data_IF_325075970056
#
_entry.id   IF_325075970056
#
_cell.length_a   1.000
_cell.length_b   1.000
_cell.length_c   1.000
_cell.angle_alpha   90.00
_cell.angle_beta   90.00
_cell.angle_gamma   90.00
#
_symmetry.space_group_name_H-M   'P 1'
#
loop_
_entity.id
_entity.type
_entity.pdbx_description
1 polymer ?
#
# COMPACT_ATOMS: atom_id res chain seq x y z
N UNK A 1 -9.84 19.93 -7.03
CA UNK A 1 -10.41 19.11 -5.78
C UNK A 1 -9.66 18.52 -4.64
N UNK A 2 -9.81 18.75 -3.72
CA UNK A 2 -9.25 18.25 -2.46
C UNK A 2 -9.27 16.59 -2.35
N UNK A 3 -10.18 16.42 -2.58
CA UNK A 3 -10.77 14.55 -2.02
C UNK A 3 -11.20 13.66 -3.39
N UNK A 4 -10.31 13.75 -4.58
CA UNK A 4 -10.86 13.06 -6.17
C UNK A 4 -10.34 11.43 -5.83
N UNK A 5 -9.13 11.63 -4.90
CA UNK A 5 -8.48 10.58 -5.09
C UNK A 5 -8.31 9.65 -3.98
N UNK A 6 -9.15 9.88 -2.63
CA UNK A 6 -8.39 9.23 -1.62
C UNK A 6 -8.26 7.77 -1.32
N UNK A 7 -6.85 7.50 -0.89
CA UNK A 7 -7.11 6.00 -0.52
C UNK A 7 -6.77 5.25 -1.93
N UNK A 8 -6.26 6.47 -3.10
CA UNK A 8 -6.50 5.78 -4.25
C UNK A 8 -5.40 6.04 -5.50
N UNK A 9 -4.19 7.03 -4.46
CA UNK A 9 -3.11 7.44 -4.96
C UNK A 9 -2.09 7.25 -4.79
N UNK A 10 -1.12 6.67 -5.28
CA UNK A 10 -0.21 6.24 -5.44
C UNK A 10 0.92 6.62 -4.26
N UNK A 11 0.97 7.52 -4.10
CA UNK A 11 1.95 8.25 -3.04
C UNK A 11 1.46 6.92 -1.19
N UNK A 12 0.18 7.54 -0.99
CA UNK A 12 -0.77 7.02 0.33
C UNK A 12 -0.32 5.45 0.17
N UNK A 13 -0.56 4.91 -0.52
CA UNK A 13 -0.09 3.04 -0.84
C UNK A 13 1.69 2.88 -0.41
N UNK A 14 2.66 4.27 -1.33
CA UNK A 14 3.20 3.60 -1.01
C UNK A 14 4.23 4.30 0.54
N UNK A 15 3.89 5.30 1.06
CA UNK A 15 3.92 5.85 2.52
C UNK A 15 3.43 4.89 3.27
N UNK A 16 2.71 3.71 3.09
CA UNK A 16 1.98 2.84 3.97
C UNK A 16 2.19 1.18 3.98
N UNK A 17 2.86 1.13 3.17
CA UNK A 17 3.13 -0.39 2.37
C UNK A 17 4.68 -0.45 2.86
N UNK A 18 5.51 0.60 2.69
CA UNK A 18 7.05 0.73 2.54
C UNK A 18 6.88 0.76 3.84
N UNK A 19 8.58 -0.18 4.75
CA UNK A 19 9.07 0.42 6.25
C UNK A 19 9.58 1.90 5.81
N UNK A 20 9.69 2.13 7.34
CA UNK A 20 9.88 3.59 7.49
C UNK A 20 11.30 4.01 7.53
N UNK A 21 11.57 4.99 6.65
CA UNK A 21 13.20 5.25 6.99
C UNK A 21 13.30 5.70 8.05
N UNK A 22 14.63 5.25 9.06
CA UNK A 22 14.99 5.12 10.39
C UNK A 22 15.06 6.84 10.52
N UNK A 23 14.91 7.24 11.51
CA UNK A 23 14.41 8.71 11.98
C UNK A 23 14.13 9.48 11.49
N UNK A 24 13.36 9.13 10.55
CA UNK A 24 11.89 9.80 9.76
C UNK A 24 10.49 9.71 10.38
N UNK A 25 10.17 10.40 10.30
CA UNK A 25 8.46 10.07 10.23
C UNK A 25 7.46 9.96 9.16
N UNK A 26 7.98 10.91 7.96
CA UNK A 26 6.99 10.58 6.68
C UNK A 26 7.64 10.48 5.87
N UNK A 27 9.20 9.28 5.95
CA UNK A 27 9.69 9.06 4.73
C UNK A 27 9.78 7.40 4.84
N UNK A 28 9.84 6.74 3.86
CA UNK A 28 9.78 5.32 3.73
C UNK A 28 11.80 4.96 3.00
N UNK A 29 11.75 3.66 3.43
CA UNK A 29 13.17 3.17 2.68
C UNK A 29 12.71 2.46 1.59
N UNK A 30 13.18 3.20 0.38
CA UNK A 30 13.11 2.26 -1.00
C UNK A 30 14.41 1.59 -0.98
N UNK A 31 14.05 0.07 -1.26
CA UNK A 31 15.08 -0.51 -1.55
C UNK A 31 15.87 -0.27 -2.98
N UNK A 32 17.15 -0.01 -2.74
CA UNK A 32 18.13 0.61 -3.72
C UNK A 32 18.20 -0.90 -4.71
N UNK A 33 18.88 -2.01 -4.03
CA UNK A 33 19.61 -3.20 -4.75
C UNK A 33 19.51 -3.49 -5.95
N UNK A 34 18.43 -3.06 -6.80
CA UNK A 34 18.06 -3.38 -8.54
C UNK A 34 19.45 -2.61 -8.97
N UNK A 35 19.60 -1.31 -8.59
CA UNK A 35 20.95 -0.15 -8.92
C UNK A 35 21.97 -0.75 -8.58
N UNK A 36 22.55 -1.54 -8.16
CA UNK A 36 23.79 -2.11 -7.48
C UNK A 36 23.83 -3.28 -7.61
N UNK A 37 25.41 -3.93 -7.85
CA UNK A 37 25.66 -5.10 -7.91
C UNK A 37 25.57 -6.43 -6.86
N UNK A 38 25.13 -5.68 -5.60
CA UNK A 38 24.36 -6.81 -4.65
C UNK A 38 23.57 -6.85 -5.22
N UNK A 39 24.38 -9.02 -4.85
CA UNK A 39 22.74 -10.25 -4.99
C UNK A 39 22.61 -10.32 -3.38
N UNK A 40 21.39 -9.95 -3.36
CA UNK A 40 20.61 -10.13 -1.90
C UNK A 40 19.63 -11.59 -2.23
N UNK A 41 20.21 -12.74 -1.51
CA UNK A 41 19.40 -13.66 -2.02
C UNK A 41 17.89 -13.87 -0.64
N UNK A 42 17.59 -12.93 -0.11
CA UNK A 42 16.43 -12.86 0.79
C UNK A 42 15.71 -11.27 1.02
N UNK A 43 14.72 -11.38 0.91
CA UNK A 43 13.44 -10.50 1.04
C UNK A 43 13.90 -9.39 2.06
N UNK A 44 14.19 -10.19 3.33
CA UNK A 44 14.13 -9.75 4.50
C UNK A 44 15.63 -9.02 5.35
N UNK A 45 16.28 -8.74 4.07
CA UNK A 45 18.06 -7.96 4.65
C UNK A 45 18.01 -6.64 4.74
N UNK A 46 17.80 -6.34 5.78
CA UNK A 46 18.02 -5.16 6.03
C UNK A 46 18.72 -4.02 4.92
N UNK A 47 17.95 -3.24 4.23
CA UNK A 47 18.77 -2.47 3.61
C UNK A 47 19.84 -1.37 3.96
N UNK A 48 20.91 -2.01 3.05
CA UNK A 48 21.79 -1.28 3.50
C UNK A 48 22.25 0.44 3.70
N UNK A 49 21.65 0.82 2.45
CA UNK A 49 21.36 2.36 1.86
C UNK A 49 20.17 2.28 1.29
N UNK A 50 19.18 2.50 1.82
CA UNK A 50 17.90 2.66 1.53
C UNK A 50 17.93 4.04 1.13
N UNK A 51 17.20 3.94 -0.33
CA UNK A 51 16.55 5.44 -1.10
C UNK A 51 15.72 6.21 -0.14
N UNK A 52 14.98 7.14 -0.42
CA UNK A 52 13.69 8.36 0.34
C UNK A 52 13.36 8.52 -1.03
N UNK A 53 12.45 9.16 -0.50
CA UNK A 53 10.77 9.74 -1.59
C UNK A 53 11.56 11.38 -1.15
N UNK A 54 11.98 11.89 -0.10
CA UNK A 54 12.60 13.39 -0.21
C UNK A 54 13.44 13.69 -1.57
N UNK A 55 12.72 14.19 -2.76
CA UNK A 55 13.79 14.53 -3.74
C UNK A 55 13.98 16.06 -3.85
N UNK A 56 13.92 17.34 -3.19
CA UNK A 56 13.86 18.80 -3.25
C UNK A 56 14.34 19.37 -4.21
N UNK A 57 15.83 18.98 -4.46
CA UNK A 57 16.26 18.83 -5.29
C UNK A 57 16.57 18.42 -7.03
N UNK A 58 15.50 17.61 -7.34
CA UNK A 58 15.33 17.16 -8.27
C UNK A 58 14.13 17.66 -8.97
N UNK A 59 13.86 18.58 -10.10
CA UNK A 59 12.72 19.29 -10.44
C UNK A 59 11.48 17.93 -11.10
N UNK A 60 12.27 17.25 -11.84
CA UNK A 60 11.85 15.78 -12.46
C UNK A 60 11.06 14.93 -11.01
N UNK A 61 12.23 14.27 -9.87
CA UNK A 61 11.37 13.87 -9.10
C UNK A 61 9.92 14.41 -8.41
N UNK A 62 10.09 15.71 -8.01
CA UNK A 62 9.68 16.39 -7.42
C UNK A 62 8.08 16.59 -8.44
N UNK A 63 7.85 16.67 -9.62
CA UNK A 63 7.06 16.47 -10.27
C UNK A 63 6.17 15.26 -10.38
N UNK A 64 6.96 14.33 -10.26
CA UNK A 64 6.48 13.21 -10.28
C UNK A 64 6.34 12.83 -9.41
N UNK A 65 6.66 12.90 -7.88
CA UNK A 65 6.09 12.98 -6.59
C UNK A 65 4.40 13.66 -6.44
N UNK A 66 4.11 14.85 -7.25
CA UNK A 66 3.56 15.43 -7.17
C UNK A 66 2.26 14.78 -8.21
N UNK A 67 2.63 13.81 -8.99
CA UNK A 67 1.51 12.87 -9.71
C UNK A 67 1.58 12.30 -8.69
N UNK A 68 2.58 11.31 -8.20
CA UNK A 68 2.13 10.03 -7.27
C UNK A 68 0.78 10.65 -6.32
N UNK A 69 1.03 11.50 -5.79
CA UNK A 69 -0.24 12.43 -4.48
C UNK A 69 -1.61 12.96 -5.67
N UNK A 70 -1.31 13.29 -6.41
CA UNK A 70 -2.69 13.83 -7.59
C UNK A 70 -3.58 13.20 -8.48
N UNK A 71 -2.78 12.04 -8.90
CA UNK A 71 -3.04 10.97 -9.95
C UNK A 71 -3.29 9.68 -9.14
N UNK A 72 -4.64 8.75 -10.12
CA UNK A 72 -5.16 7.87 -9.64
C UNK A 72 -3.36 7.17 -9.72
N UNK A 73 -3.59 5.61 -9.59
CA UNK A 73 -2.68 4.87 -9.12
C UNK A 73 -1.89 4.37 -10.94
N UNK A 74 -3.24 4.43 -11.94
CA UNK A 74 -3.17 3.50 -13.33
C UNK A 74 -2.26 5.10 -13.88
N UNK A 75 -2.25 6.08 -13.96
CA UNK A 75 -2.18 7.43 -14.43
C UNK A 75 -0.45 7.60 -13.82
N UNK A 76 -0.52 7.61 -12.52
CA UNK A 76 0.84 8.01 -11.30
C UNK A 76 1.87 6.94 -12.48
N UNK A 77 1.52 5.63 -12.88
CA UNK A 77 2.47 4.54 -13.55
C UNK A 77 2.54 4.68 -14.69
N UNK A 78 1.77 5.74 -14.91
CA UNK A 78 2.08 6.11 -17.30
C UNK A 78 3.10 7.24 -16.73
N UNK A 79 3.10 8.15 -15.75
CA UNK A 79 3.67 9.07 -15.36
C UNK A 79 5.00 8.46 -14.80
N UNK A 80 5.06 7.61 -14.14
CA UNK A 80 6.88 7.49 -13.60
C UNK A 80 7.56 6.83 -15.02
N UNK A 81 6.70 6.03 -15.65
CA UNK A 81 7.04 5.68 -17.25
C UNK A 81 7.51 6.90 -17.60
N UNK A 82 6.97 7.52 -18.18
CA UNK A 82 7.06 8.96 -19.05
C UNK A 82 8.82 9.50 -18.75
N UNK A 83 8.54 10.01 -17.22
CA UNK A 83 9.99 10.41 -16.87
C UNK A 83 11.01 9.28 -17.47
N UNK A 84 11.12 8.27 -16.55
CA UNK A 84 11.86 7.21 -16.85
C UNK A 84 12.60 6.84 -18.15
N UNK A 85 11.24 7.12 -19.75
CA UNK A 85 11.69 7.56 -20.85
C UNK A 85 12.88 7.96 -21.21
N UNK A 86 12.42 9.32 -20.55
CA UNK A 86 12.87 11.05 -20.67
C UNK A 86 14.45 10.74 -20.34
N UNK A 87 14.48 10.58 -19.44
CA UNK A 87 15.69 10.36 -18.10
C UNK A 87 16.97 9.20 -19.47
N UNK A 88 16.11 8.36 -19.78
CA UNK A 88 16.89 6.94 -20.65
C UNK A 88 17.43 7.52 -21.78
N UNK A 89 16.59 8.40 -22.32
CA UNK A 89 17.08 9.26 -23.89
C UNK A 89 17.96 10.25 -23.30
N UNK A 90 17.66 11.06 -22.68
CA UNK A 90 18.93 12.18 -22.22
C UNK A 90 20.71 11.59 -21.60
N UNK A 91 19.97 10.68 -21.55
CA UNK A 91 21.37 9.71 -21.05
C UNK A 91 22.09 8.47 -22.74
N UNK A 92 20.90 8.77 -23.66
CA UNK A 92 21.28 7.52 -24.61
C UNK A 92 21.23 6.21 -24.30
N UNK A 93 20.56 5.52 -23.10
CA UNK A 93 20.44 4.28 -22.87
C UNK A 93 19.36 3.42 -23.92
N UNK A 94 19.59 2.34 -23.93
CA UNK A 94 18.86 1.61 -24.97
C UNK A 94 17.50 1.24 -24.42
N UNK A 95 17.05 2.38 -24.27
CA UNK A 95 15.37 2.03 -24.31
C UNK A 95 14.54 1.32 -25.30
N UNK A 96 13.83 0.70 -24.91
CA UNK A 96 12.50 -0.53 -25.84
C UNK A 96 10.95 0.28 -25.82
N UNK A 97 10.76 1.40 -26.80
CA UNK A 97 9.57 1.73 -26.64
C UNK A 97 8.28 0.60 -26.89
N UNK A 98 7.51 0.29 -25.76
CA UNK A 98 6.35 -0.72 -25.87
C UNK A 98 5.11 -0.76 -25.93
N UNK A 99 4.39 -0.50 -26.63
CA UNK A 99 2.92 0.76 -26.59
C UNK A 99 1.96 -0.36 -25.99
N UNK A 100 1.47 -0.38 -24.68
CA UNK A 100 0.96 -0.97 -24.04
C UNK A 100 0.77 -0.72 -22.58
N UNK A 101 -0.26 -1.67 -21.43
CA UNK A 101 0.12 -1.45 -20.46
C UNK A 101 0.84 -1.28 -19.69
N UNK A 102 1.48 -0.23 -18.38
CA UNK A 102 2.40 -0.47 -17.45
C UNK A 102 2.48 -0.80 -16.52
N UNK A 103 3.55 -1.86 -16.48
CA UNK A 103 4.01 -3.11 -15.30
C UNK A 103 4.78 -3.16 -14.20
N UNK A 104 4.72 -3.22 -13.12
CA UNK A 104 5.78 -3.06 -12.66
C UNK A 104 7.21 -3.19 -12.91
N UNK A 105 7.17 -4.49 -13.55
CA UNK A 105 7.92 -5.22 -14.25
C UNK A 105 9.19 -4.63 -15.32
N UNK A 106 8.20 -3.95 -16.42
CA UNK A 106 8.35 -3.23 -16.88
C UNK A 106 9.14 -1.45 -16.52
N UNK A 107 8.57 -1.26 -15.69
CA UNK A 107 9.48 0.08 -14.72
C UNK A 107 10.55 -0.31 -14.18
N UNK A 108 10.79 -1.66 -13.52
CA UNK A 108 11.83 -1.97 -13.29
C UNK A 108 13.05 -2.31 -14.32
N UNK A 109 12.60 -2.95 -15.40
CA UNK A 109 13.85 -2.94 -16.20
C UNK A 109 14.12 -1.96 -17.15
N UNK A 110 13.50 -0.34 -17.11
CA UNK A 110 13.93 0.67 -17.27
C UNK A 110 14.64 1.14 -16.37
N UNK A 111 14.45 1.14 -14.71
CA UNK A 111 15.22 1.31 -14.05
C UNK A 111 16.84 0.89 -14.27
N UNK A 112 16.71 -0.96 -14.63
CA UNK A 112 17.78 -1.46 -14.82
C UNK A 112 18.93 -1.14 -15.78
N UNK A 113 18.44 -0.42 -16.71
CA UNK A 113 19.10 0.27 -18.26
C UNK A 113 20.38 1.72 -17.02
N UNK A 114 19.97 2.22 -16.13
CA UNK A 114 21.35 2.79 -15.50
C UNK A 114 22.11 2.37 -14.48
N UNK A 115 21.89 1.16 -14.38
CA UNK A 115 22.67 0.68 -13.02
C UNK A 115 23.98 0.43 -13.15
N UNK A 116 24.46 0.19 -14.38
CA UNK A 116 26.03 0.68 -14.94
C UNK A 116 26.56 1.64 -15.15
N UNK A 117 25.49 3.05 -15.22
CA UNK A 117 26.33 4.50 -15.98
C UNK A 117 25.94 5.04 -14.34
N UNK A 118 26.95 5.17 -13.87
CA UNK A 118 27.30 6.34 -12.70
C UNK A 118 26.89 7.71 -12.69
N UNK A 119 27.27 8.14 -13.60
CA UNK A 119 26.72 9.30 -14.09
C UNK A 119 25.22 9.64 -14.45
N UNK A 120 24.91 8.41 -15.11
CA UNK A 120 23.32 8.95 -15.64
C UNK A 120 22.80 8.52 -13.96
N UNK A 121 23.18 8.01 -12.66
CA UNK A 121 22.72 7.37 -11.64
C UNK A 121 23.16 8.62 -10.79
N UNK A 122 23.73 8.74 -10.90
CA UNK A 122 23.85 10.58 -10.04
C UNK A 122 23.28 11.29 -10.44
N UNK A 123 23.02 11.93 -11.96
CA UNK A 123 21.63 12.66 -12.48
C UNK A 123 20.31 12.77 -12.06
N UNK A 124 19.91 11.19 -11.99
CA UNK A 124 18.59 10.84 -12.15
C UNK A 124 18.06 9.91 -10.88
N UNK A 125 18.66 10.25 -9.48
CA UNK A 125 18.88 9.72 -8.43
C UNK A 125 17.54 9.74 -7.86
N UNK A 126 17.44 10.85 -7.30
CA UNK A 126 15.68 10.82 -7.11
C UNK A 126 14.81 10.81 -7.94
N UNK A 127 14.93 10.77 -9.28
CA UNK A 127 13.38 9.99 -10.39
C UNK A 127 13.55 8.37 -10.01
N UNK A 128 14.91 7.72 -10.21
CA UNK A 128 14.87 6.43 -9.94
C UNK A 128 14.70 5.74 -8.07
N UNK A 129 14.64 6.55 -7.40
CA UNK A 129 14.28 6.63 -5.93
C UNK A 129 12.54 6.27 -6.01
N UNK A 130 12.27 7.35 -6.86
CA UNK A 130 10.77 7.84 -6.51
C UNK A 130 9.89 5.92 -7.29
N UNK A 131 10.41 5.55 -8.66
CA UNK A 131 10.12 4.91 -9.27
C UNK A 131 10.41 3.41 -9.09
N UNK A 132 11.27 3.57 -7.86
CA UNK A 132 11.61 1.89 -7.37
C UNK A 132 10.89 1.76 -6.19
N UNK A 133 10.25 2.98 -5.51
CA UNK A 133 9.61 3.15 -4.55
C UNK A 133 8.16 2.15 -4.75
N UNK A 134 7.51 3.45 -6.14
CA UNK A 134 6.15 2.39 -6.45
C UNK A 134 6.03 1.22 -7.28
N UNK A 135 7.32 0.61 -7.65
CA UNK A 135 7.76 -0.64 -8.39
C UNK A 135 7.58 -1.68 -6.92
N UNK A 136 7.75 -1.57 -6.09
CA UNK A 136 8.24 -2.53 -4.66
C UNK A 136 6.99 -2.20 -4.16
N UNK A 137 5.86 -1.40 -4.35
CA UNK A 137 4.89 -0.43 -3.62
C UNK A 137 4.18 -1.62 -4.03
N UNK A 138 3.78 -1.71 -5.64
CA UNK A 138 3.24 -2.40 -6.53
C UNK A 138 3.17 -3.89 -6.60
N UNK A 139 4.52 -4.39 -5.93
CA UNK A 139 4.55 -5.66 -6.46
C UNK A 139 4.36 -6.39 -4.89
N UNK A 140 4.35 -5.47 -3.72
CA UNK A 140 4.31 -6.11 -2.18
C UNK A 140 3.12 -7.05 -2.36
N UNK A 141 2.88 -7.99 -1.15
CA UNK A 141 1.86 -8.31 -1.01
C UNK A 141 0.67 -7.90 -0.34
N UNK A 142 1.19 -6.70 0.62
CA UNK A 142 -0.11 -6.04 1.23
C UNK A 142 -0.93 -4.76 0.26
N UNK A 143 -0.32 -4.84 -0.66
CA UNK A 143 -0.73 -4.18 -2.11
C UNK A 143 -2.58 -4.50 -1.95
N UNK A 144 -2.76 -5.51 -2.32
CA UNK A 144 -3.71 -6.41 -2.27
C UNK A 144 -5.05 -6.22 -1.08
N UNK A 145 -4.30 -6.35 0.25
CA UNK A 145 -5.20 -6.18 1.48
C UNK A 145 -5.31 -4.45 0.96
N UNK A 146 -4.72 -3.62 0.71
CA UNK A 146 -4.93 -2.09 0.80
C UNK A 146 -6.16 -1.63 -0.13
N UNK A 147 -6.00 -2.77 -1.26
CA UNK A 147 -7.48 -2.77 -1.94
C UNK A 147 -8.53 -3.06 -1.38
N UNK A 148 -8.50 -4.77 -0.87
CA UNK A 148 -9.73 -4.84 -0.80
C UNK A 148 -10.15 -3.42 1.02
N UNK A 149 -9.05 -3.55 1.42
CA UNK A 149 -9.72 -2.08 2.64
C UNK A 149 -10.40 -0.96 2.12
N UNK A 150 -9.76 -0.69 0.81
CA UNK A 150 -10.59 0.41 0.46
C UNK A 150 -11.68 0.27 -0.22
N UNK A 151 -12.11 -0.61 -0.47
CA UNK A 151 -13.19 -1.08 -1.28
C UNK A 151 -13.96 -1.47 -0.20
N UNK A 152 -13.82 -1.91 0.93
CA UNK A 152 -14.76 -1.91 2.23
C UNK A 152 -15.15 -0.84 2.93
N UNK A 153 -13.92 0.30 2.69
CA UNK A 153 -14.30 1.70 2.83
C UNK A 153 -15.03 2.16 2.11
N UNK A 154 -14.84 2.02 0.98
CA UNK A 154 -15.99 2.61 -0.32
C UNK A 154 -17.48 2.11 0.28
N UNK A 155 -17.46 0.62 0.35
CA UNK A 155 -19.11 0.24 0.61
C UNK A 155 -19.57 0.81 1.92
N UNK A 156 -18.87 0.71 3.05
CA UNK A 156 -19.12 1.75 4.45
C UNK A 156 -19.82 2.94 4.00
N UNK A 157 -18.88 3.62 3.59
CA UNK A 157 -19.50 4.60 3.24
C UNK A 157 -20.81 4.87 2.58
N UNK A 158 -21.27 4.23 1.47
CA UNK A 158 -22.63 3.96 0.61
C UNK A 158 -23.50 3.84 1.53
N UNK A 159 -23.32 2.02 2.06
CA UNK A 159 -23.93 1.68 3.18
C UNK A 159 -24.82 2.87 4.37
N UNK A 160 -23.46 3.52 4.75
CA UNK A 160 -23.82 3.85 5.87
C UNK A 160 -25.27 4.89 5.43
N UNK A 161 -25.22 5.60 4.68
CA UNK A 161 -26.44 6.31 3.74
C UNK A 161 -26.97 5.44 3.19
N UNK A 162 -27.51 4.27 3.02
CA UNK A 162 -28.28 3.54 2.30
C UNK A 162 -29.44 2.45 2.94
N UNK A 163 -28.27 1.92 4.41
CA UNK A 163 -28.84 0.77 5.21
C UNK A 163 -28.32 0.59 6.55
N UNK A 164 -29.26 0.27 7.32
CA UNK A 164 -29.03 -0.03 8.86
C UNK A 164 -27.60 -0.97 8.81
N UNK A 165 -26.34 -0.79 9.97
CA UNK A 165 -25.58 -1.17 10.28
C UNK A 165 -25.27 -2.99 10.35
N UNK A 166 -26.72 -3.50 10.70
CA UNK A 166 -26.58 -4.94 10.87
C UNK A 166 -26.46 -5.65 9.41
N UNK A 167 -26.33 -4.94 8.52
CA UNK A 167 -25.99 -5.38 7.14
C UNK A 167 -24.45 -5.42 6.92
N UNK A 168 -23.94 -4.45 7.41
CA UNK A 168 -22.64 -3.99 7.04
C UNK A 168 -21.72 -5.38 8.02
N UNK A 169 -22.08 -5.39 9.51
CA UNK A 169 -21.60 -6.59 10.20
C UNK A 169 -21.80 -7.72 10.03
N UNK A 170 -23.32 -8.19 9.42
CA UNK A 170 -23.38 -9.38 8.32
C UNK A 170 -22.50 -9.52 7.31
N UNK A 171 -21.66 -8.69 6.39
CA UNK A 171 -20.84 -8.80 5.22
C UNK A 171 -19.77 -9.25 6.02
N UNK A 172 -19.22 -8.41 6.82
CA UNK A 172 -17.69 -9.18 7.74
C UNK A 172 -17.57 -10.07 8.52
N UNK A 173 -19.08 -11.13 8.74
CA UNK A 173 -19.06 -12.48 8.87
C UNK A 173 -17.75 -13.84 8.34
N UNK A 174 -18.52 -13.23 6.79
CA UNK A 174 -17.88 -14.42 6.11
C UNK A 174 -16.07 -14.24 5.81
N UNK A 175 -15.79 -12.66 6.21
CA UNK A 175 -14.11 -12.45 6.07
C UNK A 175 -13.49 -12.89 7.25
N UNK A 176 -14.05 -13.21 8.40
CA UNK A 176 -13.58 -13.94 9.73
C UNK A 176 -13.43 -15.18 9.44
N UNK A 177 -12.08 -15.12 9.26
CA UNK A 177 -11.77 -16.65 8.97
C UNK A 177 -10.68 -17.25 10.63
N UNK A 178 -10.70 -18.40 10.32
CA UNK A 178 -9.52 -19.49 11.49
C UNK A 178 -8.47 -19.43 11.41
N UNK A 179 -7.67 -19.31 12.39
CA UNK A 179 -5.97 -19.28 11.90
C UNK A 179 -5.64 -20.52 10.54
N UNK A 180 -6.15 -21.62 10.69
CA UNK A 180 -6.16 -22.26 9.82
C UNK A 180 -6.47 -22.37 8.37
N UNK A 181 -7.41 -21.43 8.10
CA UNK A 181 -8.28 -21.50 7.33
C UNK A 181 -8.22 -19.87 6.13
N UNK A 182 -6.79 -19.18 7.15
CA UNK A 182 -6.31 -17.96 6.74
C UNK A 182 -5.22 -18.05 5.34
N UNK A 183 -5.08 -17.38 4.82
CA UNK A 183 -4.28 -17.55 3.64
C UNK A 183 -3.07 -16.06 3.83
N UNK A 184 -1.93 -15.40 3.16
CA UNK A 184 -1.26 -14.34 3.46
C UNK A 184 -1.89 -13.08 3.28
N UNK A 185 -3.06 -12.97 2.03
CA UNK A 185 -4.03 -12.09 1.52
C UNK A 185 -5.19 -11.64 2.78
N UNK A 186 -5.60 -12.72 3.41
CA UNK A 186 -6.46 -12.84 4.42
C UNK A 186 -6.11 -11.72 5.84
N UNK A 187 -7.18 -11.75 6.57
CA UNK A 187 -7.17 -10.01 7.56
C UNK A 187 -6.97 -11.20 8.49
N UNK A 188 -6.44 -10.53 9.41
CA UNK A 188 -5.86 -10.62 11.27
C UNK A 188 -6.98 -10.27 11.74
N UNK A 189 -6.97 -10.81 13.04
CA UNK A 189 -7.85 -10.57 13.96
C UNK A 189 -7.58 -9.07 14.49
N UNK A 190 -6.55 -8.36 14.22
CA UNK A 190 -6.24 -7.02 14.59
C UNK A 190 -7.09 -6.04 13.33
N UNK A 191 -6.37 -6.53 12.42
CA UNK A 191 -7.43 -5.57 10.99
C UNK A 191 -8.97 -5.40 11.58
N UNK A 192 -9.52 -6.76 11.72
CA UNK A 192 -10.98 -6.67 12.10
C UNK A 192 -11.37 -5.63 13.48
N UNK A 193 -10.43 -5.59 14.18
CA UNK A 193 -10.35 -4.77 15.44
C UNK A 193 -10.17 -3.38 14.86
N UNK A 194 -9.41 -3.03 14.10
CA UNK A 194 -8.98 -1.68 13.45
C UNK A 194 -10.34 -1.35 12.97
N UNK A 195 -10.46 -2.17 11.87
CA UNK A 195 -12.20 -1.65 10.90
C UNK A 195 -13.24 -1.59 11.77
N UNK A 196 -13.34 -2.20 13.23
CA UNK A 196 -14.92 -2.14 13.88
C UNK A 196 -14.55 -0.45 14.78
N UNK A 197 -13.35 -0.52 15.17
CA UNK A 197 -13.25 0.71 15.94
C UNK A 197 -13.33 1.82 14.88
N UNK A 198 -13.08 1.35 13.47
CA UNK A 198 -13.51 2.87 12.09
C UNK A 198 -14.65 2.83 12.12
N UNK A 199 -15.17 1.84 12.05
CA UNK A 199 -16.93 1.80 11.45
C UNK A 199 -18.09 2.60 12.61
N UNK A 200 -17.81 2.24 13.86
CA UNK A 200 -18.26 2.36 15.01
C UNK A 200 -17.83 4.26 14.95
N UNK A 201 -16.94 4.53 14.64
CA UNK A 201 -16.24 5.98 15.09
C UNK A 201 -16.78 6.93 14.39
N UNK A 202 -17.38 6.49 12.80
CA UNK A 202 -17.88 7.26 11.65
C UNK A 202 -19.60 7.01 12.18
N UNK A 203 -20.20 6.06 12.26
CA UNK A 203 -21.55 6.54 12.37
C UNK A 203 -21.88 6.84 13.83
N UNK A 204 -21.46 7.32 14.26
CA UNK A 204 -21.58 8.25 15.80
C UNK A 204 -22.51 7.42 16.77
N UNK A 205 -23.70 8.04 17.20
CA UNK A 205 -25.27 7.80 17.50
C UNK A 205 -25.89 6.89 16.98
N UNK A 206 -25.66 5.86 17.43
CA UNK A 206 -26.43 4.61 16.71
C UNK A 206 -28.03 4.44 17.89
N UNK A 207 -29.05 4.42 17.22
CA UNK A 207 -30.64 3.67 18.06
C UNK A 207 -30.31 2.23 17.69
N UNK A 208 -29.93 1.71 19.15
CA UNK A 208 -30.02 0.44 19.36
C UNK A 208 -31.31 -0.37 18.94
N UNK A 209 -31.05 -1.61 18.40
CA UNK A 209 -32.25 -2.10 17.62
C UNK A 209 -31.92 -3.69 17.93
N UNK A 210 -33.10 -4.50 17.82
CA UNK A 210 -32.89 -6.10 17.75
C UNK A 210 -31.71 -7.05 16.91
N UNK A 211 -32.20 -6.35 15.78
CA UNK A 211 -30.82 -6.55 14.51
C UNK A 211 -29.78 -6.11 14.66
N UNK A 212 -29.64 -5.11 15.21
CA UNK A 212 -28.19 -4.78 15.52
C UNK A 212 -27.21 -5.54 16.50
N UNK A 213 -28.48 -5.97 17.76
CA UNK A 213 -27.88 -6.22 18.94
C UNK A 213 -27.30 -8.16 18.72
N UNK A 214 -28.31 -8.92 17.24
CA UNK A 214 -28.49 -9.79 16.93
C UNK A 214 -26.89 -9.88 16.22
N UNK A 215 -26.77 -8.85 15.17
CA UNK A 215 -25.48 -9.05 14.33
C UNK A 215 -24.15 -8.93 15.14
N UNK A 216 -24.35 -7.58 16.01
CA UNK A 216 -22.66 -7.59 16.73
C UNK A 216 -22.89 -9.00 17.81
N UNK A 217 -23.34 -9.87 18.45
CA UNK A 217 -23.25 -10.85 19.03
C UNK A 217 -22.48 -11.95 17.39
N UNK A 218 -22.91 -12.09 16.39
CA UNK A 218 -22.52 -12.96 15.55
C UNK A 218 -20.89 -12.93 15.53
N UNK A 219 -20.93 -11.45 15.13
CA UNK A 219 -20.24 -10.95 14.83
C UNK A 219 -18.68 -11.23 16.10
N UNK A 220 -19.23 -10.80 17.18
CA UNK A 220 -18.44 -11.15 18.60
C UNK A 220 -18.06 -12.69 18.30
N UNK A 221 -19.24 -13.08 18.25
CA UNK A 221 -18.44 -14.91 18.16
C UNK A 221 -17.45 -15.26 17.43
N UNK A 222 -18.07 -14.71 16.28
CA UNK A 222 -16.65 -15.36 15.21
C UNK A 222 -15.37 -14.67 15.76
N UNK A 223 -15.32 -13.24 15.91
CA UNK A 223 -14.11 -13.07 16.28
C UNK A 223 -13.12 -13.50 17.24
N UNK A 224 -14.02 -13.99 18.73
CA UNK A 224 -13.69 -14.17 19.76
C UNK A 224 -13.23 -15.97 19.01
N UNK A 225 -13.63 -16.88 18.35
CA UNK A 225 -13.50 -17.85 18.12
C UNK A 225 -12.02 -18.20 17.18
N UNK A 226 -12.04 -16.91 16.50
CA UNK A 226 -10.49 -16.85 15.24
C UNK A 226 -9.61 -16.22 16.44
N UNK A 227 -9.96 -15.44 17.53
CA UNK A 227 -8.85 -15.10 18.08
C UNK A 227 -8.47 -16.37 19.26
N UNK A 228 -9.20 -17.23 19.39
CA UNK A 228 -9.12 -18.64 20.58
C UNK A 228 -7.95 -19.04 19.60
N UNK A 229 -8.31 -19.37 18.12
CA UNK A 229 -7.99 -20.27 17.59
C UNK A 229 -6.13 -19.95 17.18
N UNK A 230 -5.94 -18.62 17.65
CA UNK A 230 -4.57 -18.14 17.21
C UNK A 230 -3.30 -18.75 18.06
N UNK A 231 -2.35 -19.26 17.56
CA UNK A 231 -1.25 -20.25 17.82
C UNK A 231 -0.62 -18.74 19.00
N UNK A 232 -0.53 -17.57 18.75
CA UNK A 232 0.36 -16.85 19.24
C UNK A 232 -0.78 -15.34 19.37
N UNK A 233 -0.63 -15.34 20.35
CA UNK A 233 -1.32 -13.69 20.74
C UNK A 233 -0.61 -12.35 20.32
N UNK A 234 -0.99 -12.02 19.42
CA UNK A 234 -0.36 -10.75 18.82
C UNK A 234 -0.10 -9.20 20.48
N UNK A 235 0.82 -8.44 20.28
CA UNK A 235 0.96 -7.95 21.55
C UNK A 235 -0.03 -6.82 21.89
N UNK A 236 -1.02 -6.64 20.98
CA UNK A 236 -2.33 -6.27 20.52
C UNK A 236 -3.33 -6.79 21.68
N UNK A 237 -3.22 -8.09 20.74
CA UNK A 237 -4.64 -8.75 21.33
C UNK A 237 -3.93 -9.20 23.19
N UNK A 238 -3.06 -9.61 23.47
CA UNK A 238 -2.61 -9.74 24.54
C UNK A 238 -2.98 -8.59 25.38
N UNK A 239 -3.05 -7.27 25.16
CA UNK A 239 -3.72 -6.03 26.30
C UNK A 239 -4.91 -6.28 25.90
N UNK A 240 -5.81 -6.80 25.33
CA UNK A 240 -7.52 -6.73 25.24
C UNK A 240 -8.06 -8.16 25.69
N UNK A 241 -7.41 -9.32 25.60
CA UNK A 241 -7.64 -10.42 26.58
C UNK A 241 -6.92 -10.66 27.90
#
# INVERSE_FOLDING_TARGET
GAVGHHGDNLAEKILSVLPKLPGHKTDVMVNMVELTALQTPDETCSVIAPGCLAQPNDPAATALWESFMNLKQKEAVMEARRHLVEAASRENLPIKMSMGEVTPEQLSSYVQLFKNNFKALENHCGLLQLVLAAVQTLKHPQNSKWDNFLAFERLLLQTVGESAMPSVLKQLLPMIKGHSERTQDDYTCEDFLVLLVYMYSMIGEMKGGKELDEAEEEVKKALVKAICDEPESSPLLRKIT
#
